data_IF_223141804256
#
_entry.id   IF_223141804256
#
_cell.length_a   1.000
_cell.length_b   1.000
_cell.length_c   1.000
_cell.angle_alpha   90.00
_cell.angle_beta   90.00
_cell.angle_gamma   90.00
#
_symmetry.space_group_name_H-M   'P 1'
#
loop_
_entity.id
_entity.type
_entity.pdbx_description
1 polymer ?
#
# COMPACT_ATOMS: atom_id res chain seq x y z
N UNK A 1 -17.39 2.11 9.35
CA UNK A 1 -15.65 2.95 10.29
C UNK A 1 -15.18 1.44 10.48
N UNK A 2 -13.76 1.00 9.57
CA UNK A 2 -12.96 -0.33 10.29
C UNK A 2 -11.66 0.37 9.99
N UNK A 3 -11.62 0.51 10.56
CA UNK A 3 -9.88 1.11 11.11
C UNK A 3 -9.03 0.35 12.30
N UNK A 4 -8.68 -0.44 12.50
CA UNK A 4 -8.33 -1.06 13.94
C UNK A 4 -6.89 -0.97 13.78
N UNK A 5 -6.16 -0.03 13.09
CA UNK A 5 -4.69 -0.08 13.64
C UNK A 5 -4.13 1.68 12.58
N UNK A 6 -3.25 2.13 13.85
CA UNK A 6 -2.80 3.78 13.26
C UNK A 6 -1.40 3.79 13.61
N UNK A 7 -0.73 4.11 12.89
CA UNK A 7 0.97 4.04 13.30
C UNK A 7 0.91 5.79 12.88
N UNK A 8 1.30 6.59 13.60
CA UNK A 8 1.78 7.88 14.10
C UNK A 8 3.56 8.04 13.76
N UNK A 9 3.79 9.31 12.84
CA UNK A 9 5.25 9.35 12.46
C UNK A 9 5.37 10.93 13.71
N UNK A 10 6.07 10.79 14.64
CA UNK A 10 6.48 12.19 15.28
C UNK A 10 8.00 12.75 15.09
N UNK A 11 8.49 13.84 14.90
CA UNK A 11 9.72 14.61 15.02
C UNK A 11 10.26 14.05 16.80
N UNK A 12 11.56 14.23 16.24
CA UNK A 12 12.15 14.10 17.64
C UNK A 12 11.45 15.02 18.88
N UNK A 13 10.68 16.01 18.35
CA UNK A 13 10.20 16.99 19.22
C UNK A 13 8.78 16.61 20.14
N UNK A 14 8.22 15.29 19.29
CA UNK A 14 7.01 14.73 19.31
C UNK A 14 5.45 15.22 18.89
N UNK A 15 6.34 16.19 17.94
CA UNK A 15 5.06 16.71 17.06
C UNK A 15 4.70 15.91 15.81
N UNK A 16 3.53 15.25 16.12
CA UNK A 16 2.93 14.90 14.75
C UNK A 16 3.26 14.78 13.49
N UNK A 17 4.12 14.32 12.25
CA UNK A 17 4.09 14.69 10.82
C UNK A 17 3.92 13.81 10.08
N UNK A 18 2.78 12.94 10.53
CA UNK A 18 2.35 12.11 9.18
C UNK A 18 1.42 10.84 10.06
N UNK A 19 0.86 10.37 9.66
CA UNK A 19 -0.04 9.15 10.13
C UNK A 19 -0.53 7.99 8.66
N UNK A 20 -0.65 6.70 9.43
CA UNK A 20 -1.17 6.03 8.16
C UNK A 20 -2.04 5.20 9.02
N UNK A 21 -3.51 4.68 8.50
CA UNK A 21 -4.00 3.85 9.10
C UNK A 21 -4.49 2.20 8.47
N UNK A 22 -4.92 1.09 8.94
CA UNK A 22 -5.09 0.33 8.01
C UNK A 22 -6.14 -0.92 8.52
N UNK A 23 -6.34 -1.79 8.07
CA UNK A 23 -7.03 -2.93 8.72
C UNK A 23 -6.77 -4.24 8.70
N UNK A 24 -6.98 -5.00 9.38
CA UNK A 24 -6.10 -6.44 9.55
C UNK A 24 -7.15 -7.45 9.80
N UNK A 25 -7.68 -7.75 8.82
CA UNK A 25 -9.38 -9.05 8.60
C UNK A 25 -8.68 -10.16 7.96
N UNK A 26 -9.68 -11.77 8.20
CA UNK A 26 -9.52 -12.37 7.52
C UNK A 26 -10.14 -12.11 5.72
N UNK A 27 -9.61 -12.74 5.12
CA UNK A 27 -10.33 -13.38 3.49
C UNK A 27 -11.54 -13.45 3.76
N UNK A 28 -12.75 -12.71 3.24
CA UNK A 28 -14.05 -13.92 3.53
C UNK A 28 -14.51 -15.37 3.19
N UNK A 29 -13.45 -15.49 1.61
CA UNK A 29 -13.70 -17.30 1.15
C UNK A 29 -12.22 -18.02 0.99
N UNK A 30 -11.53 -17.71 2.39
CA UNK A 30 -10.12 -18.12 1.50
C UNK A 30 -9.67 -18.43 3.62
N UNK A 31 -10.02 -19.29 3.95
CA UNK A 31 -9.74 -19.25 5.26
C UNK A 31 -8.60 -18.95 6.38
N UNK A 32 -7.20 -19.54 5.72
CA UNK A 32 -5.86 -19.09 5.63
C UNK A 32 -5.32 -18.23 5.79
N UNK A 33 -6.12 -16.90 4.98
CA UNK A 33 -5.77 -15.60 4.27
C UNK A 33 -6.10 -14.74 4.89
N UNK A 34 -5.28 -13.82 5.31
CA UNK A 34 -5.38 -12.41 5.63
C UNK A 34 -5.12 -11.13 4.94
N UNK A 35 -6.06 -10.40 4.93
CA UNK A 35 -5.75 -9.22 3.98
C UNK A 35 -5.72 -7.56 5.14
N UNK A 36 -4.60 -6.79 4.94
CA UNK A 36 -4.07 -5.43 5.02
C UNK A 36 -4.80 -4.30 4.17
N UNK A 37 -6.10 -3.94 4.89
CA UNK A 37 -6.42 -3.11 3.55
C UNK A 37 -5.56 -1.36 4.11
N UNK A 38 -4.94 -0.83 2.99
CA UNK A 38 -4.83 0.44 3.84
C UNK A 38 -6.15 1.93 3.81
N UNK A 39 -5.67 2.22 4.42
CA UNK A 39 -6.35 3.51 4.82
C UNK A 39 -5.92 4.79 4.71
N UNK A 40 -6.12 5.54 5.12
CA UNK A 40 -5.77 6.90 5.02
C UNK A 40 -4.50 7.21 5.07
N UNK A 41 -3.56 8.33 4.83
CA UNK A 41 -1.93 8.24 4.90
C UNK A 41 -1.98 9.81 4.40
N UNK A 42 -1.69 10.24 5.86
CA UNK A 42 -1.12 12.07 5.66
C UNK A 42 0.29 11.96 6.33
N UNK A 43 1.19 12.77 4.96
CA UNK A 43 2.23 13.01 5.91
C UNK A 43 2.46 14.20 5.39
N UNK A 44 3.01 15.04 6.26
CA UNK A 44 3.51 16.42 6.64
C UNK A 44 4.98 16.51 5.20
N UNK A 45 4.56 18.22 4.66
CA UNK A 45 5.97 17.90 3.75
C UNK A 45 7.40 17.78 3.81
N UNK A 46 7.83 18.41 6.04
CA UNK A 46 8.88 17.93 6.04
C UNK A 46 9.63 16.29 5.70
N UNK A 47 8.73 15.75 6.37
CA UNK A 47 8.56 14.08 6.33
C UNK A 47 8.22 13.50 4.69
N UNK A 48 7.89 14.23 3.77
CA UNK A 48 7.96 13.23 2.97
C UNK A 48 8.85 12.16 2.32
N UNK A 49 10.35 13.49 2.59
CA UNK A 49 11.45 11.97 1.81
C UNK A 49 11.94 11.05 2.40
N UNK A 50 11.37 10.99 3.94
CA UNK A 50 11.42 9.99 4.69
C UNK A 50 10.73 8.56 4.52
N UNK A 51 11.61 7.23 4.47
CA UNK A 51 10.71 6.18 4.18
C UNK A 51 10.43 5.56 5.85
N UNK A 52 10.58 6.37 7.21
CA UNK A 52 10.29 5.71 7.90
C UNK A 52 8.55 5.58 8.60
N UNK A 53 7.58 6.09 7.85
CA UNK A 53 6.74 5.68 7.98
C UNK A 53 6.51 4.80 7.01
N UNK A 54 6.75 4.04 5.73
CA UNK A 54 7.15 2.96 5.32
C UNK A 54 7.96 1.64 5.84
N UNK A 55 8.75 2.09 6.27
CA UNK A 55 9.32 1.55 7.20
C UNK A 55 8.45 0.50 8.70
N UNK A 56 8.15 1.47 9.30
CA UNK A 56 6.69 1.33 10.77
C UNK A 56 5.98 0.83 10.21
N UNK A 57 5.31 1.01 9.25
CA UNK A 57 4.42 0.12 8.72
C UNK A 57 4.37 -1.28 8.48
N UNK A 58 5.60 -1.69 7.55
CA UNK A 58 6.04 -2.90 7.14
C UNK A 58 5.93 -3.77 8.58
N UNK A 59 6.97 -3.34 9.44
CA UNK A 59 7.50 -3.85 10.85
C UNK A 59 5.98 -4.09 12.03
N UNK A 60 4.90 -3.05 11.70
CA UNK A 60 3.72 -3.45 12.12
C UNK A 60 2.68 -4.41 11.62
N UNK A 61 3.01 -4.78 10.34
CA UNK A 61 2.22 -5.91 10.04
C UNK A 61 3.01 -6.94 10.16
N UNK A 62 4.54 -7.30 9.78
CA UNK A 62 5.29 -8.27 10.51
C UNK A 62 5.30 -8.81 12.06
N UNK A 63 4.97 -7.72 12.85
CA UNK A 63 4.74 -7.94 14.23
C UNK A 63 3.59 -8.60 14.35
N UNK A 64 2.10 -7.83 13.62
CA UNK A 64 0.80 -8.89 13.80
C UNK A 64 1.11 -9.84 13.64
N UNK A 65 1.48 -10.15 12.41
CA UNK A 65 1.55 -11.73 11.44
C UNK A 65 2.20 -12.63 12.38
N UNK A 66 2.99 -12.08 12.95
CA UNK A 66 4.30 -13.05 14.38
C UNK A 66 2.71 -13.63 15.49
N UNK A 67 2.68 -11.98 16.03
CA UNK A 67 1.94 -11.90 17.46
C UNK A 67 0.36 -12.99 17.24
N UNK A 68 -0.10 -12.88 15.44
CA UNK A 68 -1.18 -13.30 15.76
C UNK A 68 -1.22 -15.00 15.08
N UNK A 69 0.21 -15.48 14.61
CA UNK A 69 0.46 -16.36 13.87
C UNK A 69 -0.43 -16.55 12.10
N UNK A 70 -0.52 -15.74 11.71
CA UNK A 70 -1.31 -15.18 10.68
C UNK A 70 -0.15 -16.59 9.73
N UNK A 71 -0.71 -17.51 8.51
CA UNK A 71 0.02 -17.90 7.66
C UNK A 71 0.06 -17.55 6.43
N UNK A 72 -0.82 -16.60 5.72
CA UNK A 72 -0.60 -15.92 4.61
C UNK A 72 -1.43 -14.77 4.85
N UNK A 73 -0.69 -13.36 4.58
CA UNK A 73 -0.96 -12.22 4.60
C UNK A 73 -1.06 -11.26 3.19
N UNK A 74 -1.81 -10.55 2.73
CA UNK A 74 -1.83 -10.03 1.37
C UNK A 74 -2.18 -8.61 1.72
N UNK A 75 -1.73 -7.45 0.89
CA UNK A 75 -1.82 -6.23 0.86
C UNK A 75 -2.62 -5.91 0.09
N UNK A 76 -4.19 -5.40 0.08
CA UNK A 76 -4.99 -4.87 -0.54
C UNK A 76 -5.09 -2.79 -1.20
N UNK A 77 -4.39 -2.47 -1.29
CA UNK A 77 -3.58 -1.03 -1.47
C UNK A 77 -4.59 -0.46 -2.32
N UNK A 78 -5.41 0.61 -1.61
CA UNK A 78 -5.98 1.44 -2.58
C UNK A 78 -5.16 2.86 -2.90
N UNK A 79 -4.55 3.23 -4.45
CA UNK A 79 -3.92 4.66 -4.00
C UNK A 79 -4.06 5.55 -5.60
N UNK A 80 -4.78 6.97 -5.37
CA UNK A 80 -4.68 8.07 -5.94
C UNK A 80 -3.47 8.36 -6.38
N UNK A 81 -2.37 7.93 -5.59
CA UNK A 81 -1.02 8.74 -6.30
C UNK A 81 0.35 7.57 -6.45
N UNK A 82 0.82 8.30 -7.68
CA UNK A 82 2.11 7.83 -8.33
C UNK A 82 2.96 7.45 -7.05
N UNK A 83 3.18 8.40 -6.08
CA UNK A 83 4.65 8.01 -5.44
C UNK A 83 4.04 6.91 -4.18
N UNK A 84 3.17 6.78 -4.01
CA UNK A 84 2.59 5.49 -3.10
C UNK A 84 2.49 4.06 -3.99
N UNK A 85 1.92 4.23 -5.66
CA UNK A 85 2.23 2.99 -6.18
C UNK A 85 3.55 2.53 -6.35
N UNK A 86 4.71 3.29 -6.72
CA UNK A 86 5.92 3.22 -6.72
C UNK A 86 6.57 2.12 -5.12
N UNK A 87 5.75 2.11 -4.28
CA UNK A 87 6.03 0.94 -3.09
C UNK A 87 6.20 0.22 -3.34
N UNK A 88 4.99 -0.58 -4.35
CA UNK A 88 5.23 -2.14 -5.19
C UNK A 88 6.28 -2.42 -6.00
N UNK A 89 7.05 -1.22 -6.90
CA UNK A 89 8.05 -2.17 -7.47
C UNK A 89 9.29 -2.17 -6.74
N UNK A 90 9.04 -1.05 -5.93
CA UNK A 90 10.40 -1.06 -5.27
C UNK A 90 10.73 -1.84 -4.37
N UNK A 91 9.97 -2.46 -3.74
CA UNK A 91 9.98 -3.53 -2.83
C UNK A 91 9.77 -4.63 -2.55
N UNK A 92 8.83 -5.25 -3.83
CA UNK A 92 8.31 -6.27 -3.62
C UNK A 92 8.10 -6.61 -5.38
N UNK A 93 8.19 -8.31 -5.40
CA UNK A 93 9.15 -9.03 -6.79
C UNK A 93 7.59 -8.69 -7.70
N UNK A 94 6.80 -9.15 -6.80
CA UNK A 94 5.11 -9.86 -7.37
C UNK A 94 4.35 -9.07 -6.74
N UNK A 95 3.51 -8.39 -7.74
CA UNK A 95 2.17 -7.61 -7.09
C UNK A 95 1.96 -6.95 -8.72
N UNK A 96 0.25 -6.98 -8.23
CA UNK A 96 -0.68 -6.03 -9.45
C UNK A 96 -1.40 -4.80 -9.34
N UNK A 97 -1.82 -4.44 -9.81
CA UNK A 97 -1.58 -4.44 -11.63
C UNK A 97 -0.08 -3.91 -11.66
N UNK A 98 0.48 -4.35 -12.79
CA UNK A 98 1.89 -3.79 -13.30
C UNK A 98 2.23 -3.50 -14.21
N UNK A 99 2.91 -2.96 -15.17
CA UNK A 99 3.60 -2.60 -16.37
C UNK A 99 4.32 -3.78 -16.76
N UNK A 100 3.63 -4.23 -17.86
CA UNK A 100 3.82 -5.35 -18.93
C UNK A 100 3.70 -6.70 -18.52
N UNK A 101 3.22 -6.87 -17.15
CA UNK A 101 2.56 -8.26 -16.38
C UNK A 101 0.83 -8.45 -16.53
N UNK A 102 0.08 -9.22 -17.12
CA UNK A 102 -1.05 -9.63 -16.64
C UNK A 102 -1.08 -10.26 -15.70
N UNK A 103 -1.74 -9.85 -14.48
CA UNK A 103 -1.90 -10.64 -13.33
C UNK A 103 -2.27 -12.17 -13.46
N UNK A 104 -1.99 -13.39 -12.88
CA UNK A 104 -2.85 -14.46 -13.03
C UNK A 104 -4.52 -14.37 -12.68
N UNK A 105 -5.00 -15.28 -13.24
CA UNK A 105 -6.55 -15.32 -13.44
C UNK A 105 -6.86 -15.07 -11.41
N UNK A 106 -6.32 -16.16 -11.07
CA UNK A 106 -6.10 -16.63 -9.41
C UNK A 106 -6.00 -15.41 -8.88
N UNK A 107 -5.11 -14.28 -8.95
CA UNK A 107 -4.63 -13.17 -8.30
C UNK A 107 -5.83 -12.21 -8.96
N UNK A 108 -6.21 -12.06 -10.19
CA UNK A 108 -7.21 -11.18 -10.70
C UNK A 108 -8.16 -11.02 -9.81
N UNK A 109 -8.96 -12.54 -9.58
CA UNK A 109 -10.07 -12.78 -9.23
C UNK A 109 -10.25 -12.58 -7.41
N UNK A 110 -9.32 -13.14 -7.00
CA UNK A 110 -8.83 -12.74 -5.28
C UNK A 110 -8.79 -10.75 -4.99
N UNK A 111 -8.25 -10.61 -6.05
CA UNK A 111 -7.91 -8.78 -6.07
C UNK A 111 -9.51 -8.20 -6.00
N UNK A 112 -10.06 -8.62 -7.09
CA UNK A 112 -11.45 -8.39 -7.31
C UNK A 112 -12.10 -8.67 -6.04
N UNK A 113 -12.75 -9.57 -5.57
CA UNK A 113 -13.34 -10.10 -4.45
C UNK A 113 -13.30 -9.47 -3.31
N UNK A 114 -11.45 -9.25 -2.65
CA UNK A 114 -11.38 -8.50 -1.71
C UNK A 114 -11.97 -6.60 -1.75
N UNK A 115 -11.78 -6.53 -3.23
CA UNK A 115 -12.26 -5.16 -3.71
C UNK A 115 -13.73 -5.03 -3.34
N UNK A 116 -14.26 -5.72 -3.85
CA UNK A 116 -15.73 -6.09 -3.89
C UNK A 116 -16.48 -5.94 -2.57
N UNK A 117 -15.71 -7.13 -1.64
CA UNK A 117 -16.11 -7.14 -0.31
C UNK A 117 -16.18 -5.97 0.53
N UNK A 118 -15.33 -5.07 0.07
CA UNK A 118 -14.50 -3.86 1.25
C UNK A 118 -15.03 -2.52 1.03
N UNK A 119 -15.23 -2.54 -0.67
CA UNK A 119 -15.53 -1.34 -1.41
C UNK A 119 -17.37 -1.56 -1.79
N UNK A 120 -17.49 -2.62 -2.63
CA UNK A 120 -18.81 -2.73 -2.59
C UNK A 120 -18.96 -2.18 -4.04
N UNK A 121 -20.04 -1.30 -4.20
CA UNK A 121 -20.69 -0.12 -5.13
C UNK A 121 -19.50 1.12 -5.49
N UNK A 122 -18.63 1.30 -4.48
CA UNK A 122 -17.39 2.26 -5.00
C UNK A 122 -16.45 1.52 -5.80
N UNK A 123 -16.30 0.33 -5.74
CA UNK A 123 -15.71 -0.04 -7.24
C UNK A 123 -15.74 -0.79 -8.27
N UNK A 124 -14.95 -0.09 -9.37
CA UNK A 124 -15.18 -0.54 -10.38
C UNK A 124 -14.28 -1.77 -10.81
N UNK A 125 -14.67 -3.01 -11.00
CA UNK A 125 -14.35 -3.79 -11.47
C UNK A 125 -13.76 -3.85 -12.93
N UNK A 126 -13.98 -3.27 -13.78
CA UNK A 126 -13.75 -3.35 -15.27
C UNK A 126 -12.05 -2.47 -15.09
N UNK A 127 -12.51 -1.31 -14.52
CA UNK A 127 -11.05 -0.48 -14.14
C UNK A 127 -10.38 -0.91 -12.85
N UNK A 128 -10.65 -1.96 -11.67
CA UNK A 128 -9.84 -2.21 -10.85
C UNK A 128 -9.60 -0.56 -10.19
N UNK A 129 -10.64 0.57 -9.78
CA UNK A 129 -10.43 1.52 -9.35
C UNK A 129 -11.51 1.92 -8.28
N UNK A 130 -11.03 2.22 -7.24
CA UNK A 130 -11.87 2.35 -6.32
C UNK A 130 -12.61 4.16 -6.33
N UNK A 131 -13.95 4.34 -6.43
CA UNK A 131 -14.53 5.80 -6.43
C UNK A 131 -15.19 6.20 -5.20
N UNK A 132 -14.16 6.62 -3.71
CA UNK A 132 -14.71 6.97 -2.70
C UNK A 132 -15.57 8.12 -2.78
N UNK A 133 -16.83 8.03 -2.36
CA UNK A 133 -18.03 9.24 -2.03
C UNK A 133 -17.50 10.36 -1.40
N UNK A 134 -16.39 10.27 -0.67
CA UNK A 134 -15.35 11.81 -0.65
C UNK A 134 -14.40 11.33 -0.71
N UNK A 135 -13.62 11.62 -1.98
CA UNK A 135 -12.65 11.98 -2.33
C UNK A 135 -11.34 12.68 -1.71
N UNK A 136 -9.90 12.15 -1.37
CA UNK A 136 -9.35 12.98 -1.15
C UNK A 136 -8.16 13.45 -1.98
N UNK A 137 -8.62 14.05 -3.14
CA UNK A 137 -7.70 14.52 -4.44
C UNK A 137 -6.13 14.98 -3.98
N UNK A 138 -5.36 14.77 -4.30
CA UNK A 138 -3.56 14.83 -3.82
C UNK A 138 -3.74 15.87 -4.09
N UNK A 139 -3.09 16.96 -3.19
CA UNK A 139 -2.27 18.40 -3.42
C UNK A 139 -1.51 18.29 -4.67
N UNK A 140 -1.39 19.12 -5.58
CA UNK A 140 -0.50 19.56 -7.31
C UNK A 140 0.85 19.16 -6.89
N UNK A 141 1.80 19.80 -5.31
CA UNK A 141 2.72 19.89 -5.04
C UNK A 141 3.54 18.53 -4.56
N UNK A 142 2.55 17.58 -4.27
CA UNK A 142 3.26 16.22 -4.34
C UNK A 142 3.14 15.30 -5.33
N UNK A 143 3.26 15.56 -6.77
CA UNK A 143 3.69 15.36 -7.95
C UNK A 143 5.02 14.48 -7.62
N UNK A 144 5.52 13.37 -8.46
CA UNK A 144 6.57 12.69 -8.27
C UNK A 144 7.50 13.50 -8.59
N UNK A 145 8.79 13.24 -8.17
CA UNK A 145 10.30 13.82 -8.62
C UNK A 145 10.20 12.76 -9.66
N UNK A 146 10.95 13.42 -10.87
CA UNK A 146 11.69 12.81 -12.15
C UNK A 146 12.58 12.05 -12.51
N UNK A 147 12.91 10.70 -12.96
CA UNK A 147 13.67 10.09 -13.74
C UNK A 147 13.33 9.31 -14.51
N UNK A 148 14.41 8.40 -15.35
CA UNK A 148 13.96 7.08 -16.50
C UNK A 148 13.35 5.89 -15.99
N UNK A 149 13.61 5.28 -14.98
CA UNK A 149 13.39 3.73 -14.86
C UNK A 149 12.26 4.87 -14.02
N UNK A 150 12.10 5.55 -13.34
CA UNK A 150 11.05 6.20 -12.79
C UNK A 150 9.65 6.15 -13.60
N UNK A 151 10.07 6.70 -15.02
CA UNK A 151 8.67 6.82 -16.17
C UNK A 151 7.77 5.79 -16.24
N UNK A 152 8.49 4.48 -16.30
CA UNK A 152 7.77 3.80 -16.80
C UNK A 152 6.60 3.07 -15.28
N UNK A 153 6.43 3.08 -14.45
CA UNK A 153 5.42 2.90 -13.49
C UNK A 153 4.83 3.54 -13.13
N UNK A 154 5.51 5.08 -13.29
CA UNK A 154 4.59 6.09 -13.36
C UNK A 154 3.63 6.61 -14.30
N UNK A 155 3.92 5.85 -15.58
CA UNK A 155 3.39 6.04 -17.05
C UNK A 155 2.23 5.18 -16.91
N UNK A 156 2.45 3.91 -16.80
CA UNK A 156 1.65 2.76 -16.20
C UNK A 156 0.50 3.21 -15.12
N UNK A 157 0.85 3.84 -13.91
CA UNK A 157 0.06 4.30 -13.06
C UNK A 157 -0.98 5.35 -13.73
N UNK A 158 -0.80 5.98 -14.39
CA UNK A 158 -1.32 6.77 -14.68
C UNK A 158 -2.52 6.59 -15.80
N UNK A 159 -2.06 6.18 -16.88
CA UNK A 159 -2.80 5.05 -18.14
C UNK A 159 -3.88 4.34 -17.38
N UNK A 160 -3.70 3.68 -16.71
CA UNK A 160 -4.61 2.82 -15.67
C UNK A 160 -5.52 3.35 -14.54
N UNK A 161 -4.87 4.41 -13.92
CA UNK A 161 -5.84 5.56 -12.99
C UNK A 161 -5.89 6.82 -13.91
N UNK A 162 -6.76 7.00 -15.08
CA UNK A 162 -6.62 8.28 -15.43
C UNK A 162 -7.41 9.33 -14.60
N UNK A 163 -8.55 8.81 -13.78
CA UNK A 163 -8.85 9.40 -12.31
C UNK A 163 -8.23 10.35 -11.36
N UNK A 164 -6.47 9.72 -11.46
CA UNK A 164 -6.04 9.83 -10.32
C UNK A 164 -6.05 11.02 -9.32
N UNK A 165 -6.02 12.26 -10.27
CA UNK A 165 -6.26 13.38 -9.93
C UNK A 165 -7.79 14.04 -9.79
N UNK A 166 -8.49 13.52 -9.48
CA UNK A 166 -9.67 13.83 -9.17
C UNK A 166 -10.25 13.17 -7.88
N UNK A 167 -9.15 11.77 -7.55
CA UNK A 167 -9.42 10.95 -6.51
C UNK A 167 -9.44 9.84 -6.52
N UNK A 168 -9.37 9.20 -7.72
CA UNK A 168 -9.22 7.94 -8.01
C UNK A 168 -8.67 7.19 -7.60
N UNK A 169 -8.73 5.81 -6.66
CA UNK A 169 -7.70 5.25 -6.42
C UNK A 169 -7.45 3.88 -6.92
N UNK A 170 -6.87 3.42 -7.33
CA UNK A 170 -6.15 2.38 -8.00
C UNK A 170 -5.99 0.69 -7.06
N UNK A 171 -6.95 0.05 -7.07
CA UNK A 171 -6.72 -1.33 -6.69
C UNK A 171 -5.33 -2.14 -6.70
N UNK A 172 -4.49 -2.65 -5.98
CA UNK A 172 -3.04 -3.37 -5.85
C UNK A 172 -3.43 -4.34 -4.99
N UNK A 173 -2.37 -4.98 -5.63
CA UNK A 173 -2.37 -6.43 -4.89
C UNK A 173 -0.80 -6.74 -4.75
N UNK A 174 -0.42 -7.04 -3.23
CA UNK A 174 0.87 -7.97 -3.09
C UNK A 174 0.56 -8.73 -2.53
N UNK A 175 1.22 -10.29 -2.23
CA UNK A 175 1.92 -11.20 -0.90
C UNK A 175 2.72 -10.53 -0.13
N UNK A 176 2.42 -10.50 1.49
CA UNK A 176 3.35 -9.99 2.64
C UNK A 176 4.40 -11.33 3.17
N UNK A 177 4.93 -11.60 2.10
CA UNK A 177 6.02 -12.92 1.69
C UNK A 177 7.20 -12.01 1.78
N UNK A 178 8.36 -12.44 3.11
CA UNK A 178 9.70 -11.95 2.80
C UNK A 178 10.20 -12.70 1.66
N UNK A 179 9.95 -13.76 1.27
CA UNK A 179 10.70 -14.55 -0.40
C UNK A 179 9.59 -13.60 -1.63
N UNK A 180 9.06 -12.72 -1.40
CA UNK A 180 8.49 -11.74 -2.19
C UNK A 180 8.97 -10.67 -1.96
N UNK A 181 9.88 -10.03 -1.02
CA UNK A 181 10.47 -8.66 -1.12
C UNK A 181 11.86 -8.66 -2.44
N UNK A 182 11.93 -7.92 -3.10
CA UNK A 182 12.99 -7.23 -3.77
C UNK A 182 14.42 -7.30 -2.81
N UNK A 183 15.38 -6.73 -3.25
CA UNK A 183 16.45 -6.48 -1.86
C UNK A 183 16.61 -5.11 -1.93
N UNK A 184 16.04 -4.14 -2.27
CA UNK A 184 15.56 -3.11 -1.65
C UNK A 184 14.46 -3.22 -0.09
N UNK A 185 13.53 -4.10 -0.94
CA UNK A 185 12.71 -4.20 0.38
C UNK A 185 13.44 -5.00 1.70
N UNK A 186 14.23 -6.66 1.40
CA UNK A 186 15.15 -7.01 2.26
C UNK A 186 15.94 -5.77 3.11
N UNK A 187 16.79 -4.83 2.91
CA UNK A 187 17.15 -3.92 3.23
C UNK A 187 16.70 -2.98 4.17
N UNK A 188 15.18 -2.36 3.42
CA UNK A 188 14.39 -1.69 4.43
C UNK A 188 13.91 -2.54 5.68
N UNK A 189 13.87 -3.90 5.53
CA UNK A 189 13.11 -4.53 6.89
C UNK A 189 14.68 -4.66 7.86
N UNK A 190 15.56 -5.54 7.30
CA UNK A 190 17.00 -5.39 8.01
C UNK A 190 17.04 -3.98 8.97
N UNK A 191 17.06 -2.62 8.25
CA UNK A 191 17.19 -1.37 9.11
C UNK A 191 16.15 -1.10 10.00
N UNK A 192 14.87 -1.87 10.04
CA UNK A 192 13.97 -1.54 10.98
C UNK A 192 14.34 -2.27 12.11
N UNK A 193 14.44 -3.48 11.84
CA UNK A 193 15.28 -4.37 13.14
C UNK A 193 16.42 -3.55 13.80
N UNK A 194 17.40 -3.15 13.10
CA UNK A 194 18.14 -2.27 13.94
C UNK A 194 18.41 -1.07 14.62
N UNK A 195 17.02 -0.31 14.44
CA UNK A 195 16.44 1.05 15.01
C UNK A 195 15.58 0.42 16.31
N UNK A 196 15.20 -0.62 15.77
CA UNK A 196 14.35 -1.32 17.41
C UNK A 196 15.30 -1.61 18.68
N UNK A 197 16.18 -2.27 18.48
CA UNK A 197 17.57 -2.81 19.43
C UNK A 197 18.06 -1.33 19.82
N UNK A 198 18.23 -0.05 19.14
CA UNK A 198 18.55 0.87 19.81
C UNK A 198 17.51 2.21 20.45
N UNK A 199 17.04 1.48 20.33
CA UNK A 199 15.08 2.46 21.64
C UNK A 199 14.91 1.67 22.62
#
# INVERSE_FOLDING_TARGET
EDKDFAILLTDGGGTLRGFTTFALVPAPEEADLWVVYSGDTIVDRSARHSFALAETWIDSIRRLRHEHRLERVVWLLICSGARTYRFLPVFFREFFPRAGLTAPETIRRRMEGLAVARYGSSYDPRDGIVRLPVPQPLRPETGVGQGPIRDRDVRFFQERNPGHSVGDELVCYTDLDDGNLTRAGQRMMAGGEKRRTAR
#
